data_IF_085680107035
#
_entry.id   IF_085680107035
#
_cell.length_a   1.000
_cell.length_b   1.000
_cell.length_c   1.000
_cell.angle_alpha   90.00
_cell.angle_beta   90.00
_cell.angle_gamma   90.00
#
_symmetry.space_group_name_H-M   'P 1'
#
loop_
_entity.id
_entity.type
_entity.pdbx_description
1 polymer ?
#
# COMPACT_ATOMS: atom_id res chain seq x y z
N UNK A 1 -18.95 13.74 8.20
CA UNK A 1 -19.04 12.83 7.01
C UNK A 1 -17.48 12.17 6.27
N UNK A 2 -17.74 10.97 6.77
CA UNK A 2 -16.62 10.08 6.24
C UNK A 2 -17.14 9.04 4.73
N UNK A 3 -16.15 8.66 4.43
CA UNK A 3 -16.69 8.51 2.76
C UNK A 3 -16.01 6.66 2.86
N UNK A 4 -16.75 6.10 2.19
CA UNK A 4 -16.97 4.41 2.00
C UNK A 4 -17.33 4.30 0.50
N UNK A 5 -15.91 3.31 -0.01
CA UNK A 5 -16.14 2.45 -1.63
C UNK A 5 -16.69 0.94 -1.12
N UNK A 6 -17.45 0.80 -2.31
CA UNK A 6 -17.51 -0.91 -2.26
C UNK A 6 -16.18 -1.25 -3.22
N UNK A 7 -15.75 -2.49 -2.57
CA UNK A 7 -14.58 -3.80 -3.30
C UNK A 7 -15.38 -4.71 -3.32
N UNK A 8 -15.34 -5.40 -4.77
CA UNK A 8 -15.04 -6.96 -4.98
C UNK A 8 -14.10 -7.61 -3.99
N UNK A 9 -14.57 -8.42 -3.39
CA UNK A 9 -13.84 -9.65 -2.59
C UNK A 9 -13.01 -10.18 -3.60
N UNK A 10 -11.75 -10.07 -2.99
CA UNK A 10 -10.44 -10.92 -3.91
C UNK A 10 -10.78 -12.47 -4.12
N UNK A 11 -10.75 -13.07 -5.52
CA UNK A 11 -10.72 -13.88 -5.69
C UNK A 11 -10.29 -15.58 -5.04
N UNK A 12 -9.39 -15.29 -4.17
CA UNK A 12 -8.82 -16.08 -3.16
C UNK A 12 -9.38 -16.46 -2.01
N UNK A 13 -10.37 -15.85 -2.00
CA UNK A 13 -11.55 -16.17 -1.11
C UNK A 13 -13.16 -16.32 -1.50
N UNK A 14 -12.94 -16.54 -2.53
CA UNK A 14 -14.71 -16.75 -3.25
C UNK A 14 -14.55 -18.32 -3.65
N UNK A 15 -15.64 -19.00 -3.32
CA UNK A 15 -15.11 -20.54 -3.87
C UNK A 15 -16.20 -20.41 -5.21
N UNK A 16 -15.63 -21.05 -5.92
CA UNK A 16 -16.36 -22.09 -7.10
C UNK A 16 -17.41 -22.02 -6.83
N UNK A 17 -18.75 -20.68 -7.58
CA UNK A 17 -19.74 -20.78 -7.60
C UNK A 17 -20.27 -19.75 -6.56
N UNK A 18 -19.82 -18.96 -6.00
CA UNK A 18 -19.89 -17.76 -5.21
C UNK A 18 -20.02 -16.75 -5.81
N UNK A 19 -21.62 -16.23 -6.01
CA UNK A 19 -21.78 -14.83 -6.44
C UNK A 19 -20.96 -13.65 -6.32
N UNK A 20 -20.48 -12.55 -7.01
CA UNK A 20 -19.40 -11.81 -6.96
C UNK A 20 -20.09 -10.85 -6.04
N UNK A 21 -19.57 -11.09 -4.68
CA UNK A 21 -19.90 -9.98 -3.85
C UNK A 21 -18.57 -8.84 -3.17
N UNK A 22 -19.18 -7.88 -2.88
CA UNK A 22 -18.62 -6.77 -2.36
C UNK A 22 -18.62 -6.30 -0.98
N UNK A 23 -17.65 -5.54 -0.80
CA UNK A 23 -17.67 -5.41 0.61
C UNK A 23 -17.34 -4.05 0.83
N UNK A 24 -17.71 -3.52 1.81
CA UNK A 24 -17.87 -1.47 2.59
C UNK A 24 -15.92 -1.37 2.59
N UNK A 25 -15.19 -0.66 2.14
CA UNK A 25 -14.00 0.03 2.28
C UNK A 25 -14.22 1.33 2.89
N UNK A 26 -13.64 1.78 3.77
CA UNK A 26 -13.39 3.08 4.84
C UNK A 26 -12.26 3.87 3.22
N UNK A 27 -12.55 5.13 2.94
CA UNK A 27 -11.87 5.90 2.43
C UNK A 27 -11.18 6.94 3.52
N UNK A 28 -10.44 7.14 3.96
CA UNK A 28 -9.28 8.00 4.30
C UNK A 28 -9.59 9.42 3.50
N UNK A 29 -9.69 10.62 3.84
CA UNK A 29 -9.62 11.94 3.30
C UNK A 29 -8.00 12.34 3.52
N UNK A 30 -7.22 11.69 4.47
CA UNK A 30 -5.89 11.98 4.50
C UNK A 30 -5.39 10.96 6.38
N UNK A 31 -4.45 11.47 6.86
CA UNK A 31 -3.73 11.75 7.76
C UNK A 31 -3.59 11.96 8.76
N UNK A 32 -4.11 12.30 10.02
CA UNK A 32 -4.18 13.18 10.86
C UNK A 32 -2.94 12.93 11.79
N UNK A 33 -1.51 14.00 11.73
CA UNK A 33 -0.31 13.72 11.90
C UNK A 33 0.08 13.92 13.92
N UNK A 34 0.94 13.64 14.22
CA UNK A 34 0.45 13.73 15.49
C UNK A 34 1.10 15.28 16.24
N UNK A 35 1.38 15.70 15.59
CA UNK A 35 1.96 17.10 16.11
C UNK A 35 0.27 18.21 16.17
N UNK A 36 -0.18 17.32 15.03
CA UNK A 36 -1.82 17.97 14.66
C UNK A 36 -2.84 17.72 16.15
N UNK A 37 -2.80 16.09 16.51
CA UNK A 37 -3.48 15.83 17.72
C UNK A 37 -2.78 16.37 19.06
N UNK A 38 -1.59 16.60 19.22
CA UNK A 38 -0.56 17.22 20.17
C UNK A 38 -0.93 18.65 20.27
N UNK A 39 -0.76 19.44 19.46
CA UNK A 39 -1.90 20.80 18.84
C UNK A 39 -2.98 21.01 19.63
N UNK A 40 -3.99 20.09 18.99
CA UNK A 40 -5.47 19.63 19.66
C UNK A 40 -5.59 19.19 21.37
N UNK A 41 -5.00 18.75 21.72
CA UNK A 41 -5.11 18.45 22.90
C UNK A 41 -4.46 19.96 24.01
N UNK A 42 -3.18 20.11 23.63
CA UNK A 42 -2.60 21.58 24.16
C UNK A 42 -4.09 22.35 23.80
N UNK A 43 -4.53 22.82 23.39
CA UNK A 43 -5.63 24.00 23.13
C UNK A 43 -6.62 23.69 24.13
N UNK A 44 -6.83 22.13 24.61
CA UNK A 44 -7.91 22.04 25.31
C UNK A 44 -8.01 21.70 26.60
N UNK A 45 -6.60 21.63 27.23
CA UNK A 45 -5.94 21.54 28.38
C UNK A 45 -5.10 22.36 29.30
N UNK A 46 -4.84 23.39 28.41
CA UNK A 46 -3.58 24.48 28.51
C UNK A 46 -2.49 23.79 28.87
N UNK A 47 -1.84 22.50 28.60
CA UNK A 47 -0.56 22.00 28.48
C UNK A 47 -0.06 22.17 27.66
N UNK A 48 1.43 22.62 27.61
CA UNK A 48 2.35 22.94 26.39
C UNK A 48 2.02 22.01 25.92
N UNK A 49 2.64 21.65 24.44
CA UNK A 49 2.65 20.75 23.69
C UNK A 49 3.81 20.27 24.00
N UNK A 50 5.03 20.59 24.22
CA UNK A 50 6.36 19.47 24.33
C UNK A 50 6.31 18.57 25.93
N UNK A 51 5.16 19.04 26.57
CA UNK A 51 5.17 18.31 27.92
C UNK A 51 4.28 17.13 27.67
N UNK A 52 3.27 17.19 26.65
CA UNK A 52 2.08 16.41 25.70
C UNK A 52 2.95 14.76 25.24
N UNK A 53 3.98 15.93 24.11
CA UNK A 53 5.22 15.35 23.59
C UNK A 53 6.04 14.30 24.38
N UNK A 54 6.48 14.91 25.57
CA UNK A 54 7.85 14.07 26.20
C UNK A 54 6.79 12.85 26.68
N UNK A 55 5.40 13.11 27.62
CA UNK A 55 4.84 11.95 27.73
C UNK A 55 4.29 11.06 27.04
N UNK A 56 3.75 11.40 25.80
CA UNK A 56 3.68 10.21 24.80
C UNK A 56 5.14 8.97 24.20
N UNK A 57 6.30 9.87 23.99
CA UNK A 57 6.88 9.19 24.47
C UNK A 57 7.65 8.33 25.41
N UNK A 58 7.78 8.98 26.67
CA UNK A 58 8.17 8.08 27.86
C UNK A 58 7.42 7.09 27.95
N UNK A 59 5.80 6.86 27.51
CA UNK A 59 4.69 6.20 27.52
C UNK A 59 4.63 4.92 26.65
N UNK A 60 5.60 5.47 25.59
CA UNK A 60 5.98 4.39 24.25
C UNK A 60 7.34 3.54 24.85
N UNK A 61 8.23 4.17 25.52
CA UNK A 61 9.58 3.73 26.18
C UNK A 61 9.27 2.96 27.06
N UNK A 62 8.25 3.07 28.18
CA UNK A 62 7.48 2.16 29.25
C UNK A 62 6.81 1.10 28.56
N UNK A 63 5.77 1.49 27.62
CA UNK A 63 5.57 0.15 26.98
C UNK A 63 6.25 -1.11 26.39
N UNK A 64 7.05 -0.19 25.93
CA UNK A 64 8.58 -1.43 25.04
C UNK A 64 9.15 -2.27 26.46
N UNK A 65 9.56 -1.40 27.68
CA UNK A 65 10.44 -2.43 28.33
C UNK A 65 9.34 -3.15 28.62
N UNK A 66 8.45 -3.14 29.28
CA UNK A 66 7.17 -4.16 29.74
C UNK A 66 7.33 -4.79 28.70
N UNK A 67 6.77 -4.80 27.52
CA UNK A 67 6.83 -5.74 26.37
C UNK A 67 8.09 -6.68 26.78
N UNK A 68 9.42 -6.02 26.67
CA UNK A 68 10.53 -7.08 26.50
C UNK A 68 10.97 -7.62 27.88
N UNK A 69 9.92 -7.30 28.85
CA UNK A 69 10.04 -8.63 30.16
C UNK A 69 8.78 -9.23 30.25
N UNK A 70 7.79 -9.40 28.94
CA UNK A 70 6.80 -10.36 28.64
C UNK A 70 5.58 -9.93 29.49
N UNK A 71 4.94 -8.44 29.90
CA UNK A 71 4.12 -8.27 30.15
C UNK A 71 2.94 -7.68 29.06
N UNK A 72 2.04 -8.05 29.18
CA UNK A 72 1.28 -7.21 28.27
C UNK A 72 0.52 -6.01 29.14
N UNK A 73 0.79 -4.92 28.24
CA UNK A 73 0.97 -3.42 29.07
C UNK A 73 -0.49 -2.80 28.31
N UNK A 74 -1.95 -2.77 29.29
CA UNK A 74 -2.92 -2.05 29.27
C UNK A 74 -2.77 -0.38 29.20
N UNK A 75 -3.07 0.23 27.78
CA UNK A 75 -2.94 1.95 27.95
C UNK A 75 -4.54 1.75 28.24
N UNK A 76 -4.79 2.32 29.73
CA UNK A 76 -6.18 2.80 29.63
C UNK A 76 -7.54 2.60 28.98
N UNK A 77 -8.03 3.33 28.26
CA UNK A 77 -9.24 3.19 27.37
C UNK A 77 -8.84 3.07 25.55
N UNK A 78 -7.58 3.05 25.54
CA UNK A 78 -7.48 2.92 23.76
C UNK A 78 -6.87 1.62 23.87
N UNK A 79 -6.24 0.98 24.76
CA UNK A 79 -6.55 -1.04 24.83
C UNK A 79 -5.59 -1.79 25.24
N UNK A 80 -4.77 -2.41 24.65
CA UNK A 80 -3.53 -3.45 24.80
C UNK A 80 -2.51 -3.81 24.01
N UNK A 81 -1.20 -3.44 24.15
CA UNK A 81 -0.09 -3.91 23.66
C UNK A 81 0.19 -5.40 23.66
N UNK A 82 0.85 -6.17 23.12
CA UNK A 82 1.30 -7.38 23.40
C UNK A 82 2.43 -7.34 22.49
N UNK A 83 3.42 -8.14 22.95
CA UNK A 83 4.87 -8.58 22.04
C UNK A 83 4.62 -9.48 20.87
N UNK A 84 4.69 -9.61 19.98
CA UNK A 84 4.78 -10.76 19.06
C UNK A 84 6.08 -11.64 18.58
N UNK A 85 6.13 -12.99 18.82
CA UNK A 85 7.95 -13.50 18.49
C UNK A 85 7.46 -14.25 17.45
N UNK A 86 8.80 -14.69 16.80
CA UNK A 86 8.82 -15.19 15.02
C UNK A 86 10.21 -16.21 16.24
N UNK A 87 9.90 -17.69 15.27
CA UNK A 87 11.13 -18.54 14.90
C UNK A 87 11.33 -18.22 13.88
N UNK A 88 12.94 -18.11 13.63
CA UNK A 88 13.30 -18.84 12.22
C UNK A 88 13.05 -19.74 11.36
N UNK A 89 12.49 -20.70 12.01
CA UNK A 89 11.76 -22.29 11.27
C UNK A 89 10.48 -22.71 12.10
N UNK A 90 9.54 -23.14 11.22
CA UNK A 90 8.35 -23.60 11.74
C UNK A 90 8.52 -24.89 12.11
N UNK A 91 8.59 -25.89 13.06
CA UNK A 91 8.85 -27.04 13.72
C UNK A 91 7.65 -27.94 14.38
N UNK A 92 7.35 -29.16 13.68
CA UNK A 92 6.48 -30.11 14.12
C UNK A 92 6.85 -30.59 15.32
N UNK A 93 7.52 -31.04 16.10
CA UNK A 93 8.33 -30.74 17.42
C UNK A 93 8.58 -30.09 18.59
N UNK A 94 8.07 -29.70 19.41
CA UNK A 94 8.00 -28.44 20.27
C UNK A 94 9.93 -28.58 20.57
N UNK A 95 10.93 -29.56 21.10
CA UNK A 95 12.44 -29.66 21.51
C UNK A 95 12.72 -29.68 19.87
N UNK A 96 12.38 -29.20 18.72
CA UNK A 96 13.27 -28.54 17.55
C UNK A 96 14.03 -27.14 17.73
N UNK A 97 12.16 -26.41 18.52
CA UNK A 97 13.35 -25.08 18.68
C UNK A 97 13.90 -24.59 20.03
N UNK A 98 15.18 -24.04 19.04
CA UNK A 98 15.80 -23.48 19.95
C UNK A 98 15.80 -22.11 20.71
N UNK A 99 15.76 -21.65 21.73
CA UNK A 99 15.87 -20.44 22.33
C UNK A 99 16.70 -19.26 21.58
N UNK A 100 17.32 -19.64 21.11
CA UNK A 100 18.52 -18.52 20.02
C UNK A 100 17.72 -18.07 18.60
N UNK A 101 16.73 -19.65 18.39
CA UNK A 101 15.56 -19.01 17.12
C UNK A 101 14.53 -18.15 17.10
N UNK A 102 14.22 -18.18 18.63
CA UNK A 102 12.93 -17.05 18.63
C UNK A 102 13.61 -16.07 18.57
N UNK A 103 13.19 -14.69 18.35
CA UNK A 103 12.93 -13.67 18.48
C UNK A 103 11.76 -12.75 18.87
N UNK A 104 11.75 -11.43 19.25
CA UNK A 104 10.72 -9.99 19.14
C UNK A 104 10.35 -10.16 17.29
N UNK A 105 9.19 -9.79 17.23
CA UNK A 105 9.20 -9.80 15.72
C UNK A 105 7.54 -8.81 15.64
N UNK A 106 8.01 -7.11 16.39
CA UNK A 106 7.01 -6.35 16.99
C UNK A 106 6.02 -6.63 17.80
N UNK A 107 4.89 -5.17 17.91
CA UNK A 107 4.28 -5.14 18.44
C UNK A 107 2.60 -5.53 18.00
N UNK A 108 1.69 -6.24 19.07
CA UNK A 108 0.13 -5.84 18.34
C UNK A 108 -0.51 -5.07 19.41
N UNK A 109 -1.54 -4.13 18.83
CA UNK A 109 -2.54 -3.70 19.58
C UNK A 109 -3.62 -4.07 18.76
N UNK A 110 -4.85 -3.86 20.42
CA UNK A 110 -5.85 -4.87 20.39
C UNK A 110 -6.68 -3.38 20.93
N UNK A 111 -7.24 -2.57 20.03
CA UNK A 111 -8.34 -1.77 20.74
C UNK A 111 -9.61 -2.38 21.39
N UNK A 112 -9.27 -1.40 22.62
CA UNK A 112 -10.14 -1.65 23.64
C UNK A 112 -11.98 -1.63 23.51
N UNK A 113 -12.44 -2.13 24.05
CA UNK A 113 -14.32 -2.43 23.59
C UNK A 113 -14.83 -0.77 23.48
N UNK A 114 -14.78 0.24 24.16
CA UNK A 114 -14.97 1.14 24.25
C UNK A 114 -14.20 2.35 22.78
N UNK A 115 -12.59 2.18 22.72
CA UNK A 115 -12.36 2.49 21.26
C UNK A 115 -12.90 1.71 19.93
N UNK A 116 -13.60 0.50 20.00
CA UNK A 116 -14.18 0.34 18.86
C UNK A 116 -15.58 0.57 18.78
N UNK A 117 -16.22 0.71 20.05
CA UNK A 117 -17.72 1.54 19.26
C UNK A 117 -17.71 2.79 19.44
N UNK A 118 -16.93 3.49 20.22
CA UNK A 118 -16.36 4.92 20.29
C UNK A 118 -16.80 5.94 19.21
N UNK A 119 -16.51 5.13 18.14
CA UNK A 119 -16.42 5.93 16.41
C UNK A 119 -17.92 6.00 16.14
N UNK A 120 -18.01 7.15 16.18
CA UNK A 120 -19.57 7.76 15.56
C UNK A 120 -19.28 8.91 14.47
N UNK A 121 -20.22 9.13 13.43
CA UNK A 121 -20.56 9.40 12.27
C UNK A 121 -21.22 8.89 11.26
N UNK A 122 -21.78 10.10 10.48
CA UNK A 122 -22.23 9.52 9.12
C UNK A 122 -21.30 9.23 7.95
N UNK A 123 -21.50 8.10 7.42
CA UNK A 123 -21.14 7.47 5.93
C UNK A 123 -21.70 8.03 4.86
N UNK A 124 -20.87 8.70 3.87
CA UNK A 124 -21.02 8.63 2.58
C UNK A 124 -20.46 7.75 1.63
N UNK A 125 -21.39 7.26 0.64
CA UNK A 125 -20.37 6.44 -0.71
C UNK A 125 -20.19 7.34 -1.44
N UNK A 126 -19.03 7.54 -1.74
CA UNK A 126 -18.25 8.16 -2.67
C UNK A 126 -18.11 6.67 -3.77
N UNK A 127 -18.81 7.16 -5.26
CA UNK A 127 -18.75 6.68 -6.22
C UNK A 127 -17.22 5.90 -7.09
N UNK A 128 -16.77 7.41 -6.59
CA UNK A 128 -15.56 7.52 -7.40
C UNK A 128 -14.58 8.61 -5.96
N UNK A 129 -13.80 7.82 -5.00
CA UNK A 129 -12.38 7.99 -4.49
C UNK A 129 -11.59 7.94 -5.71
N UNK A 130 -11.11 8.86 -6.55
CA UNK A 130 -10.36 9.14 -7.06
C UNK A 130 -8.57 8.63 -6.81
N UNK A 131 -8.82 7.66 -6.51
CA UNK A 131 -7.49 7.12 -6.47
C UNK A 131 -6.92 7.17 -7.89
N UNK A 132 -6.55 8.40 -8.14
CA UNK A 132 -6.22 8.51 -8.71
C UNK A 132 -6.16 7.69 -10.60
N UNK A 133 -6.99 7.63 -10.86
CA UNK A 133 -7.42 5.83 -12.10
C UNK A 133 -7.28 6.29 -13.12
N UNK A 134 -5.97 5.21 -13.39
CA UNK A 134 -5.43 5.64 -15.10
C UNK A 134 -6.56 5.86 -15.74
N UNK A 135 -6.14 7.17 -16.62
CA UNK A 135 -6.99 7.85 -17.98
C UNK A 135 -7.30 6.29 -18.27
N UNK A 136 -8.81 6.21 -18.62
CA UNK A 136 -9.25 5.24 -19.63
C UNK A 136 -9.08 5.74 -20.74
N UNK A 137 -7.37 4.96 -21.33
CA UNK A 137 -7.38 4.82 -23.36
C UNK A 137 -7.75 4.16 -23.80
N UNK A 138 -8.05 3.76 -25.23
CA UNK A 138 -8.34 3.07 -26.01
C UNK A 138 -7.42 2.40 -26.68
N UNK A 139 -6.96 0.68 -26.50
CA UNK A 139 -5.33 0.12 -26.31
C UNK A 139 -4.82 0.53 -27.95
N UNK A 140 -5.77 0.60 -28.88
CA UNK A 140 -5.34 1.21 -30.45
C UNK A 140 -4.64 2.61 -30.26
N UNK A 141 -5.13 3.22 -29.45
CA UNK A 141 -4.64 4.67 -29.59
C UNK A 141 -3.44 5.01 -28.91
N UNK A 142 -3.55 3.76 -27.57
CA UNK A 142 -2.11 4.04 -26.91
C UNK A 142 -0.78 3.59 -27.95
N UNK A 143 -0.94 2.72 -28.39
CA UNK A 143 -0.03 1.88 -29.70
C UNK A 143 0.38 2.59 -30.61
N UNK A 144 -0.27 3.32 -31.23
CA UNK A 144 -0.48 4.56 -32.46
C UNK A 144 0.49 5.38 -31.81
N UNK A 145 0.35 6.35 -30.53
CA UNK A 145 1.12 6.93 -30.02
C UNK A 145 2.29 6.82 -29.76
N UNK A 146 2.78 5.24 -28.62
CA UNK A 146 3.94 5.04 -28.73
C UNK A 146 4.86 4.83 -29.50
N UNK A 147 4.50 3.98 -30.83
CA UNK A 147 5.06 4.05 -32.10
C UNK A 147 5.22 5.23 -32.58
N UNK A 148 4.77 6.60 -32.09
CA UNK A 148 4.62 8.00 -32.83
C UNK A 148 6.01 8.24 -32.36
N UNK A 149 5.75 8.18 -31.02
CA UNK A 149 6.68 9.08 -30.05
C UNK A 149 8.44 8.25 -30.10
N UNK A 150 8.01 6.75 -30.58
CA UNK A 150 9.44 6.34 -30.53
C UNK A 150 10.20 6.48 -32.03
N UNK A 151 8.97 6.59 -33.07
CA UNK A 151 9.58 6.83 -34.40
C UNK A 151 9.88 8.37 -34.65
N UNK A 152 9.80 9.69 -33.31
CA UNK A 152 10.01 10.61 -33.47
C UNK A 152 11.86 10.98 -32.52
N UNK A 153 11.53 10.33 -31.86
CA UNK A 153 12.66 10.73 -30.33
C UNK A 153 13.75 8.83 -30.40
N UNK A 154 13.33 8.05 -30.77
CA UNK A 154 13.88 6.80 -30.89
C UNK A 154 14.20 5.50 -29.85
N UNK A 155 13.58 6.23 -28.41
CA UNK A 155 13.03 5.44 -27.35
C UNK A 155 12.18 6.14 -26.41
N UNK A 156 11.70 5.15 -25.88
CA UNK A 156 10.43 5.44 -25.11
C UNK A 156 10.65 5.07 -23.37
N UNK A 157 10.83 5.96 -22.37
CA UNK A 157 10.63 5.63 -21.21
C UNK A 157 9.34 4.94 -20.12
N UNK A 158 9.55 4.39 -19.17
CA UNK A 158 8.06 4.40 -18.87
C UNK A 158 7.43 5.69 -18.05
N UNK A 159 8.42 6.21 -17.70
CA UNK A 159 8.22 7.68 -16.91
C UNK A 159 7.63 8.85 -17.91
N UNK A 160 7.88 8.96 -19.20
CA UNK A 160 7.68 9.58 -20.56
C UNK A 160 6.54 9.30 -20.90
N UNK A 161 6.46 7.43 -20.92
CA UNK A 161 4.95 7.02 -21.20
C UNK A 161 3.42 7.53 -20.36
N UNK A 162 3.41 7.52 -19.17
CA UNK A 162 3.22 7.92 -17.98
C UNK A 162 2.73 9.80 -18.13
N UNK A 163 4.02 10.35 -18.25
CA UNK A 163 3.21 11.80 -18.94
C UNK A 163 2.60 12.45 -19.59
N UNK A 164 3.07 11.32 -21.28
CA UNK A 164 1.92 11.63 -22.36
C UNK A 164 0.63 10.90 -22.11
N UNK A 165 0.46 9.80 -21.40
CA UNK A 165 -1.32 9.20 -21.42
C UNK A 165 -1.93 9.67 -20.06
N UNK A 166 -0.98 10.10 -18.92
CA UNK A 166 -1.07 9.98 -17.82
C UNK A 166 -2.02 8.92 -17.01
N UNK A 167 -1.37 7.73 -17.30
CA UNK A 167 -1.29 6.51 -16.38
C UNK A 167 -0.41 6.25 -15.19
N UNK A 168 -1.49 5.23 -14.57
CA UNK A 168 -0.61 5.51 -13.43
C UNK A 168 0.78 4.70 -13.38
N UNK A 169 1.88 4.76 -12.55
CA UNK A 169 2.90 3.85 -12.84
C UNK A 169 2.93 2.15 -13.29
N UNK A 170 1.87 1.30 -12.19
CA UNK A 170 1.93 0.46 -12.66
C UNK A 170 1.44 -0.16 -13.76
N UNK A 171 0.17 0.54 -13.79
CA UNK A 171 -0.77 0.72 -15.73
C UNK A 171 0.64 0.90 -16.78
N UNK A 172 1.43 2.19 -16.49
CA UNK A 172 2.16 2.10 -17.54
C UNK A 172 3.20 1.31 -18.07
N UNK A 173 3.32 0.51 -16.54
CA UNK A 173 4.51 -0.30 -17.03
C UNK A 173 3.83 -1.48 -17.85
N UNK A 174 2.55 -2.09 -17.18
CA UNK A 174 2.11 -3.45 -17.64
C UNK A 174 1.28 -3.35 -19.27
N UNK A 175 0.85 -1.93 -19.79
CA UNK A 175 1.11 -1.70 -21.28
C UNK A 175 2.52 -2.04 -22.24
N UNK A 176 3.62 -1.37 -21.50
CA UNK A 176 4.64 -1.10 -22.12
C UNK A 176 5.17 -2.62 -22.42
N UNK A 177 4.83 -3.43 -20.86
CA UNK A 177 5.20 -4.97 -20.94
C UNK A 177 4.40 -5.78 -22.00
N UNK A 178 2.74 -5.50 -22.01
CA UNK A 178 2.19 -6.09 -23.03
C UNK A 178 2.30 -6.04 -24.08
N UNK A 179 2.42 -4.42 -24.79
CA UNK A 179 3.45 -4.40 -25.86
C UNK A 179 4.43 -4.99 -26.38
N UNK A 180 5.60 -5.09 -25.57
CA UNK A 180 6.74 -5.97 -25.96
C UNK A 180 6.55 -7.56 -25.74
N UNK A 181 5.73 -7.95 -25.22
CA UNK A 181 5.35 -9.40 -25.00
C UNK A 181 4.21 -9.69 -26.73
N UNK A 182 4.08 -8.62 -27.28
CA UNK A 182 3.25 -8.61 -28.35
C UNK A 182 4.21 -8.86 -29.44
N UNK A 183 5.14 -7.83 -29.42
CA UNK A 183 6.72 -7.42 -30.34
C UNK A 183 6.02 -6.41 -31.10
N UNK A 184 5.28 -5.19 -30.45
CA UNK A 184 5.58 -4.13 -31.40
C UNK A 184 6.09 -3.06 -30.75
N UNK A 185 6.77 -3.55 -29.80
CA UNK A 185 8.37 -2.57 -28.91
C UNK A 185 8.95 -3.79 -28.76
N UNK A 186 10.32 -3.41 -28.49
CA UNK A 186 11.40 -4.04 -27.31
C UNK A 186 11.53 -3.64 -26.46
N UNK A 187 12.10 -4.24 -25.21
CA UNK A 187 12.71 -3.83 -24.20
C UNK A 187 14.26 -3.81 -24.35
N UNK A 188 14.61 -2.70 -23.87
CA UNK A 188 16.22 -2.51 -23.66
C UNK A 188 16.61 -2.32 -22.20
N UNK A 189 17.70 -2.62 -22.10
CA UNK A 189 18.44 -2.63 -20.28
C UNK A 189 17.35 -2.77 -19.23
N UNK A 190 18.33 -2.80 -18.05
CA UNK A 190 17.59 -3.46 -16.54
C UNK A 190 17.52 -2.27 -15.54
N UNK A 191 16.69 -2.48 -14.72
CA UNK A 191 16.61 -1.70 -13.29
C UNK A 191 16.12 0.06 -14.29
N UNK A 192 16.75 0.72 -13.28
CA UNK A 192 16.80 2.11 -13.68
C UNK A 192 17.15 2.74 -15.21
N UNK A 193 17.84 1.98 -15.89
CA UNK A 193 18.25 2.21 -17.29
C UNK A 193 16.98 1.08 -18.44
N UNK A 194 16.01 0.94 -17.89
CA UNK A 194 15.45 0.13 -18.85
C UNK A 194 14.13 1.56 -19.41
N UNK A 195 14.34 0.84 -21.17
CA UNK A 195 13.77 1.48 -21.99
C UNK A 195 13.13 0.78 -23.15
N UNK A 196 12.09 1.26 -23.90
CA UNK A 196 11.92 0.70 -24.99
C UNK A 196 11.83 0.97 -26.25
N UNK A 197 12.00 0.28 -27.71
CA UNK A 197 12.69 0.72 -29.43
C UNK A 197 11.53 0.19 -29.99
N UNK A 198 11.37 0.80 -31.18
CA UNK A 198 11.04 0.02 -32.30
C UNK A 198 11.87 -1.42 -32.46
N UNK A 199 10.92 -2.31 -32.46
CA UNK A 199 11.52 -3.71 -33.30
C UNK A 199 12.43 -3.18 -34.45
N UNK A 200 13.65 -4.08 -34.53
CA UNK A 200 14.54 -4.05 -35.92
C UNK A 200 13.24 -4.77 -36.75
N UNK A 201 13.55 -4.00 -37.82
CA UNK A 201 13.35 -4.30 -39.33
C UNK A 201 13.66 -6.15 -39.50
N UNK A 202 12.90 -6.64 -39.61
CA UNK A 202 13.13 -8.08 -40.49
C UNK A 202 13.82 -7.84 -41.45
N UNK A 203 14.61 -7.90 -42.21
CA UNK A 203 15.33 -7.58 -43.30
C UNK A 203 14.80 -9.19 -43.88
N UNK A 204 14.11 -9.11 -45.32
CA UNK A 204 13.80 -10.41 -45.86
C UNK A 204 14.77 -11.61 -45.69
N UNK A 205 15.17 -12.57 -45.51
CA UNK A 205 15.95 -13.65 -45.60
C UNK A 205 15.73 -13.43 -47.52
N UNK A 206 17.16 -13.33 -47.49
CA UNK A 206 16.85 -13.12 -49.08
C UNK A 206 17.72 -14.88 -49.16
N UNK A 207 17.33 -14.85 -50.78
CA UNK A 207 17.11 -15.81 -51.51
C UNK A 207 17.94 -16.93 -51.45
#
# INVERSE_FOLDING_TARGET
>A
MAFYNLKKKPALTTKEGETETMYADIVYSGTIPAERLIRGVAKRTGFKEGVIEGILMELKDDVLQYLGEGYRVELGEFGFFSAKVKASRLVANKNDIRSESVAFNGVNFRASKSMRVGIRGDLERRKCVDFNTSRKWDRNNLEKLVLQYIGEHGFITRATYTQLTGRLKNTALDDLKSFAAEGIIKREGRGNQMHFIAPPRKEPDGE
#
